data_IF_036741680055
#
_entry.id   IF_036741680055
#
_cell.length_a   1.000
_cell.length_b   1.000
_cell.length_c   1.000
_cell.angle_alpha   90.00
_cell.angle_beta   90.00
_cell.angle_gamma   90.00
#
_symmetry.space_group_name_H-M   'P 1'
#
loop_
_entity.id
_entity.type
_entity.pdbx_description
1 polymer ?
#
# COMPACT_ATOMS: atom_id res chain seq x y z
N UNK A 1 -46.10 17.90 26.92
CA UNK A 1 -47.61 17.16 25.79
C UNK A 1 -47.17 17.07 24.58
N UNK A 2 -47.65 15.96 24.11
CA UNK A 2 -48.45 15.18 23.63
C UNK A 2 -48.30 13.59 23.84
N UNK A 3 -49.45 12.85 24.27
CA UNK A 3 -48.97 11.61 24.67
C UNK A 3 -49.60 9.87 24.09
N UNK A 4 -48.33 9.57 23.33
CA UNK A 4 -48.99 7.56 23.93
C UNK A 4 -49.91 7.26 22.37
N UNK A 5 -49.51 6.15 21.93
CA UNK A 5 -49.90 5.10 22.08
C UNK A 5 -49.68 3.74 21.54
N UNK A 6 -48.61 2.62 22.54
CA UNK A 6 -48.57 1.28 22.39
C UNK A 6 -49.76 0.74 22.81
N UNK A 7 -50.24 -0.02 21.85
CA UNK A 7 -50.50 -1.34 21.82
C UNK A 7 -50.25 -3.20 20.57
N UNK A 8 -49.44 -3.79 21.30
CA UNK A 8 -49.73 -5.11 22.10
C UNK A 8 -50.24 -5.70 21.37
N UNK A 9 -49.50 -7.12 21.29
CA UNK A 9 -50.46 -8.89 20.87
C UNK A 9 -51.47 -9.23 21.46
N UNK A 10 -51.96 -10.37 20.47
CA UNK A 10 -53.05 -10.99 20.80
C UNK A 10 -53.09 -12.16 19.52
N UNK A 11 -52.92 -13.31 19.69
CA UNK A 11 -53.00 -14.35 19.14
C UNK A 11 -54.71 -14.96 18.99
N UNK A 12 -55.38 -15.55 18.06
CA UNK A 12 -55.96 -16.61 18.06
C UNK A 12 -56.28 -16.95 16.49
N UNK A 13 -55.62 -18.39 16.67
CA UNK A 13 -55.99 -19.64 15.67
C UNK A 13 -57.43 -19.80 15.55
N UNK A 14 -58.55 -20.06 15.03
CA UNK A 14 -58.87 -21.04 14.09
C UNK A 14 -59.77 -21.37 12.76
N UNK A 15 -59.64 -21.51 11.67
CA UNK A 15 -61.33 -21.84 10.96
C UNK A 15 -61.02 -21.53 9.57
N UNK A 16 -60.48 -22.38 8.64
CA UNK A 16 -60.06 -22.41 7.41
C UNK A 16 -61.58 -22.39 6.35
N UNK A 17 -60.95 -22.02 5.08
CA UNK A 17 -61.88 -22.23 3.54
C UNK A 17 -60.64 -21.88 2.63
N UNK A 18 -60.45 -22.76 2.20
CA UNK A 18 -60.02 -22.73 0.42
C UNK A 18 -58.71 -21.75 -0.34
N UNK A 19 -57.35 -22.13 -0.48
CA UNK A 19 -56.75 -21.34 -1.14
C UNK A 19 -56.81 -21.85 -2.89
N UNK A 20 -57.18 -20.84 -3.93
CA UNK A 20 -57.63 -20.72 -4.90
C UNK A 20 -56.29 -20.08 -5.58
N UNK A 21 -55.02 -20.74 -5.93
CA UNK A 21 -53.97 -20.10 -6.57
C UNK A 21 -54.02 -19.32 -8.14
N UNK A 22 -54.10 -17.95 -7.81
CA UNK A 22 -53.52 -17.71 -8.91
C UNK A 22 -52.42 -17.24 -8.89
N UNK A 23 -52.00 -18.22 -10.37
CA UNK A 23 -50.60 -17.75 -11.06
C UNK A 23 -50.56 -16.44 -11.51
N UNK A 24 -49.64 -15.77 -11.28
CA UNK A 24 -49.46 -13.66 -12.24
C UNK A 24 -48.64 -14.64 -13.39
N UNK A 25 -49.51 -15.27 -14.36
CA UNK A 25 -48.21 -14.77 -16.13
C UNK A 25 -47.91 -13.87 -16.52
N UNK A 26 -46.97 -13.36 -16.18
CA UNK A 26 -45.39 -12.04 -16.89
C UNK A 26 -45.68 -13.01 -18.20
N UNK A 27 -46.23 -12.24 -18.86
CA UNK A 27 -45.68 -12.90 -20.17
C UNK A 27 -44.07 -12.34 -20.92
N UNK A 28 -43.79 -12.52 -21.02
CA UNK A 28 -42.41 -12.50 -21.77
C UNK A 28 -42.58 -12.85 -22.82
N UNK A 29 -43.03 -11.90 -24.04
CA UNK A 29 -42.56 -11.88 -25.50
C UNK A 29 -41.41 -11.39 -25.46
N UNK A 30 -40.36 -12.53 -25.53
CA UNK A 30 -38.95 -12.50 -26.01
C UNK A 30 -39.07 -11.98 -27.62
N UNK A 31 -39.21 -10.87 -27.67
CA UNK A 31 -38.31 -10.24 -28.77
C UNK A 31 -36.71 -10.23 -28.70
N UNK A 32 -36.53 -12.04 -29.13
CA UNK A 32 -35.34 -12.14 -29.53
C UNK A 32 -34.91 -11.44 -30.83
N UNK A 33 -34.26 -10.11 -30.55
CA UNK A 33 -33.51 -9.87 -31.98
C UNK A 33 -32.18 -10.46 -32.11
N UNK A 34 -32.15 -11.82 -32.73
CA UNK A 34 -31.00 -11.93 -33.11
C UNK A 34 -29.85 -11.32 -33.67
N UNK A 35 -28.95 -10.26 -32.78
CA UNK A 35 -27.70 -9.42 -33.04
C UNK A 35 -27.17 -11.14 -33.34
N UNK A 36 -26.60 -11.22 -34.12
CA UNK A 36 -25.67 -12.27 -34.71
C UNK A 36 -24.30 -12.07 -33.65
N UNK A 37 -23.84 -12.97 -33.07
CA UNK A 37 -22.82 -13.20 -31.94
C UNK A 37 -21.71 -13.13 -33.00
N UNK A 38 -21.14 -11.63 -33.12
CA UNK A 38 -19.86 -11.42 -33.88
C UNK A 38 -18.99 -11.82 -32.98
N UNK A 39 -17.79 -12.64 -32.84
CA UNK A 39 -17.17 -12.92 -32.26
C UNK A 39 -15.94 -12.05 -32.10
N UNK A 40 -15.47 -11.48 -31.16
CA UNK A 40 -14.43 -10.73 -31.24
C UNK A 40 -13.37 -11.67 -31.52
N UNK A 41 -12.32 -10.48 -32.48
CA UNK A 41 -11.28 -11.26 -33.35
C UNK A 41 -9.90 -10.41 -32.31
N UNK A 42 -9.59 -11.72 -31.24
CA UNK A 42 -8.35 -11.20 -30.59
C UNK A 42 -7.09 -11.42 -31.31
N UNK A 43 -6.30 -10.07 -30.92
CA UNK A 43 -4.93 -10.39 -31.46
C UNK A 43 -4.26 -11.88 -30.86
N UNK A 44 -3.83 -12.55 -32.01
CA UNK A 44 -2.94 -14.06 -31.78
C UNK A 44 -2.15 -14.05 -30.98
N UNK A 45 -1.95 -14.82 -30.10
CA UNK A 45 -0.85 -15.16 -29.51
C UNK A 45 -0.21 -16.87 -29.75
N UNK A 46 1.15 -17.12 -29.94
CA UNK A 46 1.10 -17.83 -30.21
C UNK A 46 1.55 -18.85 -29.23
N UNK A 47 1.59 -20.60 -29.60
CA UNK A 47 1.75 -21.47 -28.52
C UNK A 47 2.51 -21.79 -28.86
N UNK A 48 3.75 -21.89 -28.02
CA UNK A 48 5.01 -22.24 -27.30
C UNK A 48 5.15 -23.36 -26.16
N UNK A 49 4.37 -24.70 -26.21
CA UNK A 49 4.64 -25.25 -25.15
C UNK A 49 5.70 -26.02 -24.56
N UNK A 50 5.98 -25.02 -23.70
CA UNK A 50 7.01 -25.51 -22.50
C UNK A 50 6.31 -26.37 -21.26
N UNK A 51 6.97 -27.70 -20.98
CA UNK A 51 6.83 -28.29 -20.11
C UNK A 51 7.23 -27.65 -18.80
N UNK A 52 6.90 -27.57 -17.82
CA UNK A 52 6.97 -27.00 -16.51
C UNK A 52 6.98 -28.40 -15.00
N UNK A 53 7.90 -28.28 -14.65
CA UNK A 53 7.74 -29.16 -13.31
C UNK A 53 8.08 -28.53 -12.13
N UNK A 54 7.54 -29.11 -10.70
CA UNK A 54 7.66 -28.33 -9.33
C UNK A 54 7.13 -29.62 -8.52
N UNK A 55 7.86 -30.22 -7.62
CA UNK A 55 7.42 -31.09 -6.72
C UNK A 55 6.69 -32.41 -6.90
N UNK A 56 7.50 -33.10 -8.40
CA UNK A 56 6.97 -34.03 -9.07
C UNK A 56 5.47 -33.75 -10.31
N UNK A 57 4.78 -32.80 -9.72
CA UNK A 57 3.56 -32.00 -10.69
C UNK A 57 4.48 -31.57 -11.71
N UNK A 58 3.56 -31.99 -12.69
CA UNK A 58 4.01 -31.60 -14.32
C UNK A 58 2.88 -31.10 -15.23
N UNK A 59 3.06 -29.84 -15.95
CA UNK A 59 2.18 -29.05 -16.69
C UNK A 59 2.86 -28.38 -17.80
N UNK A 60 1.98 -27.99 -19.03
CA UNK A 60 2.61 -27.35 -20.24
C UNK A 60 2.28 -25.93 -19.95
N UNK A 61 2.85 -24.97 -20.11
CA UNK A 61 2.99 -23.71 -20.11
C UNK A 61 2.70 -23.23 -21.64
N UNK A 62 1.66 -22.74 -22.45
CA UNK A 62 2.14 -22.80 -24.11
C UNK A 62 1.98 -21.30 -24.42
N UNK A 63 2.41 -20.71 -23.11
CA UNK A 63 2.67 -19.10 -23.18
C UNK A 63 3.89 -18.47 -22.34
N UNK A 64 4.90 -19.38 -22.05
CA UNK A 64 6.01 -19.04 -21.12
C UNK A 64 6.82 -17.76 -21.66
N UNK A 65 6.65 -17.68 -23.48
CA UNK A 65 7.41 -16.47 -23.76
C UNK A 65 6.71 -15.23 -23.33
N UNK A 66 5.50 -15.27 -22.92
CA UNK A 66 5.26 -13.98 -22.58
C UNK A 66 5.31 -13.46 -20.84
N UNK A 67 6.20 -14.34 -20.70
CA UNK A 67 7.23 -13.74 -18.69
C UNK A 67 7.98 -12.92 -19.04
N UNK A 68 8.56 -12.89 -20.40
CA UNK A 68 9.34 -12.12 -20.54
C UNK A 68 9.27 -10.83 -21.17
N UNK A 69 10.41 -9.52 -21.20
CA UNK A 69 9.88 -8.45 -21.68
C UNK A 69 10.59 -8.53 -23.15
N UNK A 70 10.13 -9.10 -23.93
CA UNK A 70 10.77 -9.22 -25.61
C UNK A 70 10.12 -8.43 -26.48
N UNK A 71 10.38 -8.82 -27.53
CA UNK A 71 9.77 -7.16 -28.18
C UNK A 71 9.11 -7.61 -28.91
N UNK A 72 8.58 -9.42 -29.20
CA UNK A 72 7.09 -10.32 -29.34
C UNK A 72 6.11 -10.11 -28.36
N UNK A 73 6.72 -10.10 -26.83
CA UNK A 73 5.59 -10.28 -25.70
C UNK A 73 5.40 -8.24 -25.41
N UNK A 74 6.24 -7.59 -25.97
CA UNK A 74 5.74 -6.07 -25.80
C UNK A 74 5.04 -5.38 -27.00
N UNK A 75 5.12 -6.25 -28.11
CA UNK A 75 4.34 -6.09 -29.35
C UNK A 75 2.74 -6.43 -29.20
N UNK A 76 2.59 -8.05 -28.45
CA UNK A 76 1.44 -8.52 -28.40
C UNK A 76 0.57 -7.47 -26.99
N UNK A 77 1.31 -7.07 -26.11
CA UNK A 77 0.62 -6.58 -24.94
C UNK A 77 -0.14 -5.27 -25.48
N UNK A 78 1.03 -4.57 -26.54
CA UNK A 78 0.20 -3.37 -27.41
C UNK A 78 -0.76 -3.75 -28.13
N UNK A 79 -0.77 -4.68 -29.05
CA UNK A 79 -2.09 -5.30 -29.76
C UNK A 79 -3.43 -5.92 -28.80
N UNK A 80 -2.59 -6.11 -27.94
CA UNK A 80 -3.93 -6.21 -26.41
C UNK A 80 -5.00 -4.88 -26.38
N UNK A 81 -3.50 -4.01 -25.92
CA UNK A 81 -4.19 -2.14 -25.60
C UNK A 81 -5.00 -2.46 -26.46
N UNK A 82 -4.77 -2.12 -27.55
CA UNK A 82 -5.40 -1.63 -28.71
C UNK A 82 -6.99 -2.22 -29.02
N UNK A 83 -6.75 -3.78 -28.78
CA UNK A 83 -7.99 -4.17 -28.84
C UNK A 83 -9.26 -3.67 -27.94
N UNK A 84 -8.46 -3.66 -26.69
CA UNK A 84 -8.87 -3.46 -25.59
C UNK A 84 -9.67 -1.79 -25.87
N UNK A 85 -8.54 -1.47 -26.32
CA UNK A 85 -9.17 0.34 -26.58
C UNK A 85 -10.43 0.32 -27.36
N UNK A 86 -10.66 0.02 -28.61
CA UNK A 86 -11.65 0.12 -29.51
C UNK A 86 -12.83 -0.13 -28.67
N UNK A 87 -12.86 -1.29 -28.26
CA UNK A 87 -13.95 -1.99 -27.32
C UNK A 87 -14.46 -0.94 -26.35
N UNK A 88 -13.55 -0.23 -25.38
CA UNK A 88 -13.72 0.50 -24.37
C UNK A 88 -13.80 1.85 -24.38
N UNK A 89 -12.58 2.42 -24.61
CA UNK A 89 -12.40 3.92 -25.26
C UNK A 89 -12.85 4.39 -26.49
N UNK A 90 -13.58 3.86 -27.75
CA UNK A 90 -14.12 3.97 -29.00
C UNK A 90 -15.42 3.97 -28.66
N UNK A 91 -15.52 2.91 -28.06
CA UNK A 91 -17.18 2.76 -27.54
C UNK A 91 -17.98 3.73 -27.48
N UNK A 92 -19.26 3.47 -27.32
CA UNK A 92 -20.26 4.65 -27.52
C UNK A 92 -20.04 5.19 -25.87
N UNK A 93 -20.38 4.35 -25.13
CA UNK A 93 -20.49 4.42 -23.17
C UNK A 93 -19.77 5.54 -22.82
N UNK A 94 -18.20 5.03 -23.70
CA UNK A 94 -16.76 5.70 -22.72
C UNK A 94 -17.12 7.10 -22.20
N UNK A 95 -17.47 8.17 -23.31
CA UNK A 95 -17.55 9.39 -22.84
C UNK A 95 -18.45 9.52 -21.90
N UNK A 96 -19.43 9.12 -22.09
CA UNK A 96 -20.98 9.14 -20.56
C UNK A 96 -20.51 8.50 -19.47
N UNK A 97 -19.58 7.78 -19.64
CA UNK A 97 -18.76 7.32 -18.10
C UNK A 97 -17.40 8.36 -17.65
N UNK A 98 -16.92 8.60 -18.78
CA UNK A 98 -15.75 10.18 -18.53
C UNK A 98 -16.69 10.64 -17.80
N UNK A 99 -17.63 11.68 -18.10
CA UNK A 99 -18.34 12.60 -18.11
C UNK A 99 -19.10 12.48 -16.45
N UNK A 100 -19.52 11.39 -16.31
CA UNK A 100 -20.34 11.04 -15.06
C UNK A 100 -18.94 11.12 -13.86
N UNK A 101 -17.77 10.51 -13.91
CA UNK A 101 -16.91 10.10 -12.89
C UNK A 101 -15.87 11.37 -12.89
N UNK A 102 -15.91 12.32 -13.73
CA UNK A 102 -15.41 13.70 -13.82
C UNK A 102 -16.49 14.45 -13.02
N UNK A 103 -17.45 14.33 -12.82
CA UNK A 103 -18.56 15.02 -12.63
C UNK A 103 -19.02 14.98 -10.88
N UNK A 104 -18.16 13.61 -10.02
CA UNK A 104 -18.59 13.01 -8.95
C UNK A 104 -16.97 13.38 -8.38
N UNK A 105 -15.99 14.07 -9.15
CA UNK A 105 -14.69 14.31 -8.46
C UNK A 105 -13.92 13.34 -8.59
N UNK A 106 -13.61 12.63 -9.50
CA UNK A 106 -13.07 11.33 -9.67
C UNK A 106 -11.39 12.21 -9.78
N UNK A 107 -11.58 13.08 -10.05
CA UNK A 107 -10.07 13.55 -9.95
C UNK A 107 -9.70 14.36 -8.35
N UNK A 108 -10.72 14.93 -7.89
CA UNK A 108 -10.60 15.13 -6.84
C UNK A 108 -10.53 13.57 -5.37
N UNK A 109 -10.34 13.47 -4.80
CA UNK A 109 -9.56 12.28 -4.27
C UNK A 109 -8.97 13.20 -3.17
N UNK A 110 -9.34 13.74 -2.45
CA UNK A 110 -8.35 14.22 -1.38
C UNK A 110 -7.82 12.71 -0.38
N UNK A 111 -7.44 12.27 -1.15
CA UNK A 111 -6.18 11.46 -0.28
C UNK A 111 -5.64 12.05 0.77
N UNK A 112 -6.30 12.19 1.86
CA UNK A 112 -4.92 13.00 3.06
C UNK A 112 -4.49 11.50 3.59
N UNK A 113 -3.17 11.12 3.34
CA UNK A 113 -2.32 10.68 3.81
C UNK A 113 -2.40 10.86 5.66
N UNK A 114 -2.56 10.15 6.66
CA UNK A 114 -2.29 9.85 8.20
C UNK A 114 -1.51 11.41 8.15
N UNK A 115 -2.00 12.54 8.90
CA UNK A 115 -1.05 13.60 9.33
C UNK A 115 -0.23 13.14 10.64
N UNK A 116 1.26 13.52 10.24
CA UNK A 116 1.81 13.32 11.03
C UNK A 116 2.50 14.06 12.27
N UNK A 117 2.32 13.84 13.06
CA UNK A 117 3.05 15.04 14.41
C UNK A 117 4.51 14.20 14.85
N UNK A 118 5.28 15.18 14.47
CA UNK A 118 6.59 14.95 14.90
C UNK A 118 7.00 16.37 15.32
N UNK A 119 8.20 16.74 15.97
CA UNK A 119 8.93 17.52 16.80
C UNK A 119 7.84 18.81 16.77
N UNK A 120 6.92 18.44 16.96
CA UNK A 120 5.78 19.98 17.35
C UNK A 120 5.48 20.12 15.92
N UNK A 121 5.63 19.74 14.64
CA UNK A 121 5.19 19.88 13.28
C UNK A 121 3.95 18.98 12.59
N UNK A 122 3.47 19.58 11.82
CA UNK A 122 2.50 18.59 11.35
C UNK A 122 2.49 18.28 10.10
N UNK A 123 2.65 17.27 9.10
CA UNK A 123 3.04 17.03 8.08
C UNK A 123 1.81 16.01 7.42
N UNK A 124 1.33 16.53 6.23
CA UNK A 124 0.68 16.10 5.66
C UNK A 124 0.46 16.07 3.34
N UNK A 125 0.02 15.01 3.54
CA UNK A 125 0.21 14.79 1.83
C UNK A 125 -1.39 14.83 1.39
N UNK A 126 -1.41 16.06 0.76
CA UNK A 126 -2.66 16.28 0.19
C UNK A 126 -2.31 16.95 -1.47
N UNK A 127 -3.41 15.76 -1.97
CA UNK A 127 -3.72 16.48 -3.01
C UNK A 127 -4.28 17.03 -3.62
N UNK A 128 -3.75 18.61 -3.88
CA UNK A 128 -4.77 19.70 -4.92
C UNK A 128 -4.95 19.86 -6.03
N UNK A 129 -6.13 19.85 -6.91
CA UNK A 129 -6.42 19.95 -7.66
C UNK A 129 -6.12 18.43 -9.00
N UNK A 130 -5.04 18.27 -9.45
CA UNK A 130 -4.09 17.28 -9.82
C UNK A 130 -2.68 16.98 -9.89
N UNK A 131 -2.16 17.71 -8.37
CA UNK A 131 -0.92 17.23 -8.15
C UNK A 131 -0.55 17.06 -6.54
N UNK A 132 0.21 16.34 -6.32
CA UNK A 132 0.64 15.82 -4.90
C UNK A 132 1.15 16.66 -4.64
N UNK A 133 1.22 17.33 -3.33
CA UNK A 133 1.86 18.47 -2.34
C UNK A 133 1.66 17.73 -1.23
N UNK A 134 2.93 17.55 -0.62
CA UNK A 134 3.38 17.36 0.91
C UNK A 134 3.73 18.73 1.88
N UNK A 135 3.08 19.29 2.68
CA UNK A 135 2.77 20.38 3.46
C UNK A 135 3.72 20.54 4.89
N UNK A 136 3.76 21.15 5.75
CA UNK A 136 3.97 21.17 6.96
C UNK A 136 3.64 22.51 7.90
N UNK A 137 3.10 22.20 8.83
CA UNK A 137 2.72 23.50 9.99
C UNK A 137 3.37 23.13 11.05
N UNK A 138 3.38 24.45 11.54
CA UNK A 138 3.89 24.09 13.25
C UNK A 138 2.27 23.84 14.09
N UNK A 139 1.43 23.80 13.36
CA UNK A 139 0.32 23.45 14.66
C UNK A 139 -0.84 22.98 13.88
N UNK A 140 -1.82 22.33 14.86
CA UNK A 140 -2.48 21.03 13.76
C UNK A 140 -3.25 22.00 12.90
N UNK A 141 -4.04 23.44 12.98
CA UNK A 141 -4.94 24.32 12.05
C UNK A 141 -3.93 25.24 11.90
N UNK A 142 -2.78 25.11 11.40
CA UNK A 142 -1.84 26.32 10.94
C UNK A 142 -2.32 26.88 9.69
N UNK A 143 -1.27 27.88 9.08
CA UNK A 143 -1.17 28.36 7.15
C UNK A 143 0.09 26.80 7.61
N UNK A 144 -0.39 26.06 6.42
CA UNK A 144 0.55 25.07 5.90
C UNK A 144 1.64 25.68 5.08
N UNK A 145 2.67 25.09 5.04
CA UNK A 145 4.15 25.64 4.07
C UNK A 145 4.31 24.58 3.28
N UNK A 146 4.33 24.57 1.97
CA UNK A 146 4.73 23.61 1.01
C UNK A 146 6.45 23.28 0.92
N UNK A 147 6.55 22.06 1.36
CA UNK A 147 7.77 21.29 1.32
C UNK A 147 7.94 20.72 -0.54
N UNK A 148 7.04 20.19 -0.80
CA UNK A 148 7.53 19.32 -1.93
C UNK A 148 6.34 19.19 -2.65
N UNK A 149 6.19 19.84 -3.93
CA UNK A 149 4.87 19.87 -4.93
C UNK A 149 5.67 19.47 -6.37
N UNK A 150 5.04 19.68 -7.53
CA UNK A 150 5.56 19.29 -8.78
C UNK A 150 6.51 19.88 -8.81
N UNK A 151 6.49 21.33 -9.11
CA UNK A 151 7.58 22.56 -9.10
C UNK A 151 9.16 21.85 -8.93
N UNK A 152 8.97 21.94 -7.05
CA UNK A 152 9.75 21.75 -6.73
C UNK A 152 10.60 20.12 -7.06
N UNK A 153 9.46 19.07 -6.94
CA UNK A 153 10.22 17.55 -7.73
C UNK A 153 10.84 17.98 -8.37
N UNK A 154 10.46 18.68 -10.03
CA UNK A 154 11.22 18.56 -11.19
C UNK A 154 12.45 19.34 -11.27
N UNK A 155 12.92 20.20 -10.11
CA UNK A 155 13.92 20.85 -10.01
C UNK A 155 14.92 20.17 -9.18
N UNK A 156 14.60 19.34 -7.90
CA UNK A 156 15.43 18.42 -7.07
C UNK A 156 15.76 17.31 -7.85
N UNK A 157 14.91 16.60 -8.62
CA UNK A 157 15.46 15.46 -9.50
C UNK A 157 15.64 15.79 -10.43
N UNK A 158 15.67 16.64 -11.34
CA UNK A 158 16.24 17.21 -12.92
C UNK A 158 15.71 16.02 -13.99
N UNK A 159 13.97 16.56 -13.50
CA UNK A 159 13.35 15.38 -14.63
C UNK A 159 12.48 16.70 -15.41
N UNK A 160 11.44 16.44 -16.24
CA UNK A 160 10.60 17.04 -16.93
C UNK A 160 9.15 16.57 -16.74
N UNK A 161 8.65 15.54 -16.38
CA UNK A 161 7.34 15.19 -15.56
C UNK A 161 8.26 15.14 -13.84
N UNK A 162 7.19 15.35 -13.11
CA UNK A 162 6.76 15.40 -11.55
C UNK A 162 6.47 14.19 -11.40
N UNK A 163 7.42 13.23 -10.38
CA UNK A 163 6.75 11.78 -10.21
C UNK A 163 6.17 11.99 -8.88
N UNK A 164 5.33 11.11 -8.52
CA UNK A 164 4.14 10.88 -7.49
C UNK A 164 4.90 10.55 -6.59
N UNK A 165 4.45 11.18 -5.24
CA UNK A 165 4.86 11.25 -3.82
C UNK A 165 3.70 9.94 -3.31
N UNK A 166 4.60 8.81 -3.41
CA UNK A 166 4.00 7.54 -2.92
C UNK A 166 4.00 7.41 -1.46
N UNK A 167 4.70 8.24 -0.65
CA UNK A 167 4.65 7.51 0.90
C UNK A 167 5.78 8.69 1.48
N UNK A 168 5.80 9.04 2.78
CA UNK A 168 7.12 10.07 3.53
C UNK A 168 6.63 9.79 5.04
N UNK A 169 7.94 9.72 5.40
CA UNK A 169 7.99 9.65 7.13
C UNK A 169 8.78 10.86 7.81
N UNK A 170 8.35 11.70 8.27
CA UNK A 170 9.38 12.56 9.29
C UNK A 170 9.85 12.03 10.36
N UNK A 171 11.46 12.57 10.44
CA UNK A 171 12.38 12.18 11.35
C UNK A 171 11.55 12.52 13.38
N UNK A 172 11.75 11.86 14.34
CA UNK A 172 10.95 12.18 15.27
C UNK A 172 11.49 13.63 15.51
N UNK A 173 12.05 14.00 15.58
CA UNK A 173 12.21 15.84 16.05
C UNK A 173 11.53 16.41 14.57
N UNK A 174 10.76 15.93 13.53
CA UNK A 174 10.34 16.97 12.37
C UNK A 174 11.43 17.95 11.31
N UNK A 175 12.91 17.45 11.89
CA UNK A 175 13.92 18.10 11.18
C UNK A 175 13.99 17.55 9.67
N UNK A 176 13.86 15.95 9.54
CA UNK A 176 14.47 15.75 8.12
C UNK A 176 13.15 14.67 7.76
N UNK A 177 13.00 15.08 6.59
CA UNK A 177 11.40 14.26 5.70
C UNK A 177 12.21 13.58 4.93
N UNK A 178 12.30 11.84 5.41
CA UNK A 178 11.74 10.60 4.24
C UNK A 178 10.29 11.13 3.50
N UNK A 179 10.47 10.90 2.13
CA UNK A 179 9.69 10.37 0.95
C UNK A 179 10.14 9.93 -0.28
N UNK A 180 9.03 9.09 -0.63
CA UNK A 180 9.03 8.03 -1.13
C UNK A 180 8.77 8.47 -2.85
N UNK A 181 9.36 8.52 -3.80
CA UNK A 181 8.47 8.82 -5.04
C UNK A 181 8.49 7.54 -5.65
N UNK A 182 7.64 7.61 -6.78
CA UNK A 182 7.40 6.42 -7.60
C UNK A 182 7.34 6.20 -9.09
N UNK A 183 7.56 6.37 -9.68
CA UNK A 183 7.93 6.36 -11.16
C UNK A 183 7.26 5.82 -12.36
N UNK A 184 5.97 5.35 -11.81
CA UNK A 184 4.84 4.22 -12.30
C UNK A 184 5.10 3.04 -12.04
N UNK A 185 4.97 2.45 -11.10
CA UNK A 185 5.26 1.10 -10.48
C UNK A 185 4.36 0.48 -9.36
N UNK A 186 4.23 -0.24 -9.21
CA UNK A 186 2.99 -0.60 -7.99
C UNK A 186 2.96 -0.67 -6.68
N UNK A 187 4.48 -0.83 -6.72
CA UNK A 187 4.98 -1.12 -5.28
C UNK A 187 6.85 -0.45 -4.73
N UNK A 188 6.91 0.14 -5.91
CA UNK A 188 8.67 0.27 -5.70
C UNK A 188 8.93 1.72 -6.05
N UNK A 189 9.44 2.24 -4.90
CA UNK A 189 10.00 4.11 -4.91
C UNK A 189 11.33 3.94 -4.37
N UNK A 190 11.73 4.95 -5.05
CA UNK A 190 13.11 5.32 -4.18
C UNK A 190 12.80 6.59 -3.36
N UNK A 191 13.31 6.03 -1.61
CA UNK A 191 13.03 7.16 -0.61
C UNK A 191 14.59 8.04 -1.30
N UNK A 192 13.82 9.14 -0.59
CA UNK A 192 14.84 10.37 -0.80
C UNK A 192 14.80 11.01 0.68
N UNK A 193 15.40 11.65 1.27
CA UNK A 193 15.52 12.67 2.49
C UNK A 193 15.65 13.84 2.11
N UNK A 194 14.85 14.87 2.75
CA UNK A 194 15.18 16.53 2.70
C UNK A 194 15.16 16.73 4.20
N UNK A 195 15.92 18.37 3.87
CA UNK A 195 15.79 19.09 5.62
C UNK A 195 14.80 20.08 5.39
N UNK A 196 14.00 20.04 6.48
CA UNK A 196 12.73 20.60 6.29
C UNK A 196 12.64 22.23 6.37
N UNK A 197 13.52 22.70 6.99
CA UNK A 197 13.69 24.25 7.43
C UNK A 197 14.32 24.74 5.85
N UNK A 198 15.61 24.43 5.68
CA UNK A 198 16.44 24.52 4.42
C UNK A 198 16.08 24.23 3.11
N UNK A 199 14.91 23.01 2.86
CA UNK A 199 14.42 22.74 1.59
C UNK A 199 15.87 21.80 1.10
N UNK A 200 16.59 21.56 1.66
CA UNK A 200 17.99 20.91 1.01
C UNK A 200 17.34 19.56 0.88
N UNK A 201 17.90 18.80 -0.23
CA UNK A 201 17.94 17.42 -0.16
C UNK A 201 19.00 16.69 0.12
N UNK A 202 19.14 15.89 1.16
CA UNK A 202 20.35 15.17 1.58
C UNK A 202 21.19 14.19 0.23
N UNK A 203 22.18 13.48 0.70
CA UNK A 203 22.91 13.06 -0.04
C UNK A 203 22.65 11.31 0.83
N UNK A 204 21.42 10.94 0.73
CA UNK A 204 20.66 9.87 1.57
C UNK A 204 19.49 9.01 0.56
N UNK A 205 19.76 8.38 0.51
CA UNK A 205 18.00 7.61 -0.49
C UNK A 205 18.59 6.04 -1.08
N UNK A 206 17.58 5.17 -0.85
CA UNK A 206 17.48 3.94 -1.30
C UNK A 206 16.46 3.65 -1.98
N UNK A 207 16.33 2.52 -2.80
CA UNK A 207 15.11 1.85 -3.51
C UNK A 207 14.42 0.75 -2.45
N UNK A 208 13.04 0.82 -2.23
CA UNK A 208 12.09 -0.22 -1.55
C UNK A 208 11.15 -0.13 -1.57
N UNK A 209 10.12 -1.29 -1.00
CA UNK A 209 8.99 -1.28 -1.27
C UNK A 209 8.53 -0.32 -0.62
N UNK A 210 7.49 1.12 -0.75
CA UNK A 210 7.15 2.24 0.54
C UNK A 210 6.42 2.01 0.92
N UNK A 211 5.71 1.00 1.35
CA UNK A 211 4.64 0.51 2.22
C UNK A 211 5.54 -0.15 3.25
N UNK A 212 6.34 -1.34 2.59
CA UNK A 212 7.00 -1.74 3.66
C UNK A 212 8.20 -1.88 4.13
N UNK A 213 8.98 -0.90 3.99
CA UNK A 213 10.55 -1.00 3.27
C UNK A 213 10.65 0.71 3.69
N UNK A 214 9.81 0.95 4.79
CA UNK A 214 9.86 2.40 5.42
C UNK A 214 11.34 2.96 6.73
N UNK A 215 11.78 3.97 6.19
CA UNK A 215 13.08 4.68 7.09
C UNK A 215 12.22 4.29 8.60
N UNK A 216 13.30 3.23 9.47
CA UNK A 216 12.48 3.41 10.84
C UNK A 216 13.68 3.45 11.89
N UNK A 217 13.01 4.79 12.23
CA UNK A 217 14.02 6.24 12.60
C UNK A 217 14.13 6.02 13.94
N UNK A 218 15.25 6.42 14.16
CA UNK A 218 15.70 6.36 15.67
C UNK A 218 15.10 7.60 16.19
N UNK A 219 15.42 7.19 17.79
CA UNK A 219 13.93 8.16 18.98
C UNK A 219 14.87 9.67 18.63
N UNK A 220 15.83 9.65 18.74
CA UNK A 220 17.07 10.68 18.56
C UNK A 220 17.27 11.43 17.44
N UNK A 221 16.49 11.01 16.17
CA UNK A 221 16.60 11.53 14.88
C UNK A 221 18.06 11.75 14.30
N UNK A 222 19.04 10.59 14.75
CA UNK A 222 20.42 10.67 14.51
C UNK A 222 20.61 9.92 13.14
N UNK A 223 19.84 9.62 13.17
CA UNK A 223 19.39 8.22 11.45
C UNK A 223 18.27 7.30 11.67
N UNK A 224 18.72 6.57 10.89
CA UNK A 224 17.10 5.26 10.61
C UNK A 224 17.42 4.36 10.19
N UNK A 225 17.01 2.53 10.37
CA UNK A 225 17.12 1.69 10.02
C UNK A 225 16.58 1.52 8.85
N UNK A 226 17.26 1.18 7.57
CA UNK A 226 16.72 0.76 6.42
C UNK A 226 16.56 -0.51 6.15
N UNK A 227 15.05 -1.04 5.92
CA UNK A 227 14.97 -2.08 5.64
C UNK A 227 15.70 -2.20 3.48
N UNK A 228 16.35 -3.52 3.61
CA UNK A 228 16.70 -3.85 2.68
C UNK A 228 16.77 -5.09 2.27
N UNK A 229 17.40 -5.68 0.91
CA UNK A 229 17.94 -6.96 0.97
C UNK A 229 19.22 -7.01 1.16
N UNK A 230 20.15 -8.10 1.15
CA UNK A 230 21.67 -8.13 0.76
C UNK A 230 21.49 -8.85 -1.22
N UNK A 231 22.68 -8.77 -1.28
CA UNK A 231 23.00 -9.72 -2.39
C UNK A 231 22.50 -10.52 -3.02
N UNK A 232 22.36 -11.62 -1.80
CA UNK A 232 21.84 -12.95 -2.07
C UNK A 232 20.49 -12.64 -1.40
N UNK A 233 19.17 -12.17 -1.65
CA UNK A 233 17.99 -11.68 -1.66
C UNK A 233 17.56 -12.08 -0.01
N UNK A 234 18.47 -11.79 1.06
CA UNK A 234 17.86 -11.98 2.24
C UNK A 234 17.51 -10.65 2.97
N UNK A 235 16.30 -10.40 3.41
CA UNK A 235 16.26 -9.43 4.77
C UNK A 235 17.03 -8.86 5.74
N UNK A 236 17.39 -7.54 5.25
CA UNK A 236 18.15 -6.93 6.50
C UNK A 236 17.98 -6.27 6.90
N UNK A 237 18.58 -5.23 7.92
CA UNK A 237 18.27 -3.51 8.10
C UNK A 237 19.50 -3.11 8.26
N UNK A 238 19.98 -2.60 7.49
CA UNK A 238 20.84 -1.59 7.42
C UNK A 238 20.55 0.29 8.20
N UNK A 239 21.59 0.15 9.30
CA UNK A 239 21.72 1.87 10.18
C UNK A 239 22.48 3.04 9.02
N UNK A 240 21.74 3.96 8.45
CA UNK A 240 21.57 4.99 7.73
C UNK A 240 21.59 6.34 9.29
N UNK A 241 23.03 6.83 8.87
CA UNK A 241 23.15 8.36 9.78
C UNK A 241 23.05 9.16 8.95
N UNK A 242 22.28 10.65 9.37
CA UNK A 242 21.56 11.72 8.56
C UNK A 242 22.87 12.46 8.99
N UNK A 243 23.57 12.71 10.06
CA UNK A 243 24.55 13.64 10.35
C UNK A 243 26.00 12.57 10.62
N UNK A 244 26.86 12.29 10.03
CA UNK A 244 27.82 11.88 10.37
C UNK A 244 28.18 12.58 11.69
N UNK A 245 28.76 13.30 11.89
CA UNK A 245 29.14 14.45 13.28
C UNK A 245 28.10 13.79 14.30
N UNK A 246 27.11 13.84 14.16
CA UNK A 246 26.04 13.58 14.95
C UNK A 246 25.22 12.26 15.29
N UNK A 247 25.84 11.27 15.21
CA UNK A 247 25.71 10.05 14.75
C UNK A 247 24.63 9.12 15.78
N UNK A 248 24.91 9.63 17.03
CA UNK A 248 23.65 8.94 18.04
C UNK A 248 23.37 7.99 18.31
N UNK A 249 22.29 7.58 18.23
CA UNK A 249 21.80 6.12 18.12
C UNK A 249 22.32 4.88 17.25
N UNK A 250 21.81 5.56 15.84
CA UNK A 250 22.69 5.07 14.78
C UNK A 250 23.40 4.98 14.77
N UNK A 251 24.83 5.52 14.97
CA UNK A 251 26.23 5.11 15.08
C UNK A 251 26.45 4.25 15.92
N UNK A 252 25.97 3.67 17.00
CA UNK A 252 25.91 2.71 17.69
C UNK A 252 25.38 1.49 17.30
N UNK A 253 24.35 1.46 16.40
CA UNK A 253 23.75 -0.06 15.97
C UNK A 253 24.45 0.12 14.74
N UNK A 254 24.66 -1.70 14.72
CA UNK A 254 25.05 -2.83 13.28
C UNK A 254 23.91 -3.20 12.55
N UNK A 255 24.48 -3.16 11.40
CA UNK A 255 24.25 -4.13 10.24
C UNK A 255 23.40 -5.33 11.09
N UNK A 256 21.92 -5.59 10.43
CA UNK A 256 21.63 -6.85 10.84
C UNK A 256 20.92 -7.57 9.37
N UNK A 257 21.04 -8.81 9.65
CA UNK A 257 20.63 -9.46 7.93
C UNK A 257 20.18 -11.06 9.20
N UNK A 258 18.92 -11.11 8.26
CA UNK A 258 17.86 -12.57 8.96
C UNK A 258 18.59 -13.16 7.93
N UNK A 259 18.37 -14.71 8.07
CA UNK A 259 18.62 -15.81 7.00
C UNK A 259 17.55 -16.22 6.62
N UNK A 260 17.42 -16.95 6.06
CA UNK A 260 16.06 -17.91 5.34
C UNK A 260 15.11 -19.16 6.50
N UNK A 261 16.11 -19.40 7.34
CA UNK A 261 16.02 -19.92 8.19
C UNK A 261 14.64 -19.54 9.71
N UNK A 262 15.53 -17.92 9.46
CA UNK A 262 14.93 -16.84 10.50
C UNK A 262 12.89 -16.47 10.34
N UNK A 263 12.75 -16.67 9.03
CA UNK A 263 11.84 -16.21 8.45
C UNK A 263 10.90 -17.59 7.99
N UNK A 264 9.54 -17.53 8.31
CA UNK A 264 8.46 -18.32 7.29
C UNK A 264 8.76 -17.49 6.30
N UNK A 265 8.94 -18.05 5.34
CA UNK A 265 8.75 -17.78 3.60
C UNK A 265 8.49 -16.41 3.21
N UNK A 266 9.45 -15.94 2.05
CA UNK A 266 8.76 -14.49 1.00
C UNK A 266 8.17 -13.16 1.44
N UNK A 267 7.65 -13.09 2.83
CA UNK A 267 6.98 -11.79 3.27
C UNK A 267 7.44 -10.74 3.71
N UNK A 268 7.15 -9.77 3.57
CA UNK A 268 7.49 -8.37 3.72
C UNK A 268 7.80 -8.33 5.46
N UNK A 269 8.85 -7.87 5.79
CA UNK A 269 9.25 -7.34 7.60
C UNK A 269 9.73 -6.44 7.74
N UNK A 270 8.59 -5.86 8.85
CA UNK A 270 8.54 -4.72 9.71
C UNK A 270 9.61 -4.86 10.39
N UNK A 271 10.59 -3.54 10.57
CA UNK A 271 11.02 -3.34 11.60
C UNK A 271 10.12 -2.41 12.79
N UNK A 272 10.62 -2.44 13.87
CA UNK A 272 9.94 -1.43 15.12
C UNK A 272 11.32 -1.43 16.28
N UNK A 273 11.77 -0.33 16.39
CA UNK A 273 13.23 0.53 17.18
C UNK A 273 12.63 0.69 18.49
N UNK A 274 13.08 -0.12 19.43
CA UNK A 274 12.54 0.13 20.61
C UNK A 274 13.00 2.26 21.34
N UNK A 275 12.41 2.34 22.15
CA UNK A 275 12.40 3.93 22.22
C UNK A 275 14.27 4.38 22.52
N UNK A 276 15.05 3.66 23.13
CA UNK A 276 16.35 3.61 23.24
C UNK A 276 17.10 3.50 21.79
N UNK A 277 16.32 2.99 21.06
CA UNK A 277 17.49 2.22 19.71
C UNK A 277 18.19 0.90 20.21
N UNK A 278 17.83 0.67 20.77
CA UNK A 278 18.91 -1.00 21.39
C UNK A 278 18.50 -1.91 20.98
N UNK A 279 16.76 -2.04 21.06
CA UNK A 279 16.39 -2.94 20.52
C UNK A 279 15.66 -2.98 18.98
N UNK A 280 15.44 -4.12 17.67
CA UNK A 280 14.44 -4.10 17.11
C UNK A 280 13.58 -5.01 16.93
N UNK A 281 12.62 -4.75 16.74
CA UNK A 281 11.51 -5.60 16.81
C UNK A 281 11.31 -6.18 15.40
N UNK A 282 11.46 -7.19 14.70
CA UNK A 282 11.20 -7.80 13.57
C UNK A 282 9.76 -8.45 13.58
N UNK A 283 8.94 -8.31 12.81
CA UNK A 283 7.50 -9.00 12.75
C UNK A 283 7.76 -9.02 11.00
N UNK A 284 6.51 -10.18 11.04
CA UNK A 284 5.92 -10.32 9.46
C UNK A 284 4.43 -8.90 9.00
N UNK A 285 4.53 -8.61 8.16
CA UNK A 285 3.42 -7.82 7.82
C UNK A 285 2.00 -8.75 7.31
N UNK A 286 2.29 -10.19 7.09
CA UNK A 286 1.25 -10.96 6.32
C UNK A 286 1.74 -12.17 6.04
N UNK A 287 0.65 -13.11 6.15
CA UNK A 287 -0.56 -13.21 6.49
C UNK A 287 -0.86 -12.83 7.61
N UNK A 288 -2.19 -12.42 8.29
CA UNK A 288 -2.45 -12.75 9.47
C UNK A 288 -2.65 -14.36 10.12
N UNK A 289 -2.11 -14.55 11.70
CA UNK A 289 -1.60 -13.37 12.10
C UNK A 289 -0.06 -13.03 11.68
N UNK A 290 0.06 -11.76 12.40
CA UNK A 290 1.29 -11.26 12.31
C UNK A 290 2.46 -11.79 13.48
N UNK A 291 3.33 -12.54 12.74
CA UNK A 291 4.26 -13.14 14.26
C UNK A 291 5.72 -12.10 13.88
N UNK A 292 5.56 -11.75 15.83
CA UNK A 292 6.80 -11.50 15.78
C UNK A 292 7.22 -12.51 16.18
N UNK A 293 9.26 -12.42 15.28
CA UNK A 293 9.75 -13.52 15.19
C UNK A 293 10.95 -13.06 16.37
N UNK A 294 11.65 -12.10 16.09
CA UNK A 294 12.72 -11.36 16.28
C UNK A 294 13.09 -10.16 17.42
N UNK A 295 13.90 -10.14 18.73
CA UNK A 295 14.07 -9.21 19.25
C UNK A 295 15.60 -8.86 18.96
N UNK A 296 16.10 -8.37 18.16
CA UNK A 296 17.53 -8.32 17.65
C UNK A 296 18.11 -6.84 18.72
N UNK A 297 19.43 -7.16 19.51
CA UNK A 297 20.07 -5.95 20.22
C UNK A 297 20.71 -5.10 19.25
N UNK A 298 20.68 -4.00 18.56
CA UNK A 298 21.15 -3.29 17.40
C UNK A 298 22.50 -2.93 17.58
N UNK A 299 22.74 -3.09 19.19
CA UNK A 299 24.23 -2.71 19.39
C UNK A 299 25.10 -3.94 19.07
N UNK A 300 24.98 -5.44 19.23
CA UNK A 300 25.38 -6.71 19.21
C UNK A 300 25.24 -7.37 18.06
N UNK A 301 24.21 -7.40 17.28
CA UNK A 301 23.69 -8.06 16.14
C UNK A 301 23.39 -9.49 16.91
N UNK A 302 23.26 -9.46 17.98
CA UNK A 302 22.41 -10.63 18.63
C UNK A 302 20.99 -10.59 18.56
N UNK A 303 20.31 -11.89 18.59
CA UNK A 303 19.24 -11.77 18.02
C UNK A 303 18.51 -12.82 19.35
N UNK A 304 17.26 -12.33 19.77
CA UNK A 304 16.43 -13.24 20.28
C UNK A 304 15.14 -14.13 19.84
N UNK A 305 14.36 -14.69 20.42
CA UNK A 305 13.10 -15.35 19.88
C UNK A 305 12.06 -13.87 21.16
N UNK A 306 11.26 -13.07 20.34
CA UNK A 306 10.37 -12.35 20.92
C UNK A 306 9.64 -12.67 21.85
N UNK A 307 8.69 -13.97 21.37
CA UNK A 307 7.85 -14.73 22.30
C UNK A 307 8.88 -15.99 23.07
N UNK A 308 8.51 -16.81 24.17
CA UNK A 308 8.80 -17.42 24.55
C UNK A 308 8.67 -19.04 23.75
N UNK A 309 9.71 -20.23 23.65
CA UNK A 309 9.36 -21.40 23.12
C UNK A 309 8.43 -21.66 23.82
N UNK A 310 7.85 -21.46 25.14
CA UNK A 310 6.61 -22.11 25.20
C UNK A 310 5.29 -21.40 25.17
N UNK A 311 5.01 -20.53 24.20
CA UNK A 311 4.37 -19.34 23.74
C UNK A 311 3.59 -20.46 22.57
N UNK A 312 2.23 -20.84 22.67
CA UNK A 312 0.87 -21.14 21.86
C UNK A 312 0.25 -20.59 21.14
N UNK A 313 0.39 -19.58 21.44
CA UNK A 313 -1.05 -18.79 21.63
C UNK A 313 -0.26 -17.07 20.15
N UNK A 314 -1.21 -18.14 18.86
CA UNK A 314 -1.28 -16.71 17.90
C UNK A 314 -1.65 -15.42 18.43
N UNK A 315 -0.78 -14.64 18.42
CA UNK A 315 -1.60 -12.98 18.86
C UNK A 315 -2.46 -12.84 17.29
N UNK A 316 -3.82 -12.74 17.52
CA UNK A 316 -4.81 -12.16 17.07
C UNK A 316 -5.08 -10.22 17.67
N UNK A 317 -4.35 -9.76 16.69
CA UNK A 317 -4.45 -8.36 16.96
C UNK A 317 -6.19 -8.12 17.50
N UNK A 318 -6.87 -8.28 18.39
CA UNK A 318 -8.27 -7.33 18.48
C UNK A 318 -7.82 -5.80 19.13
N UNK A 319 -7.87 -4.99 18.04
CA UNK A 319 -8.39 -3.74 18.62
C UNK A 319 -10.17 -4.16 19.00
N UNK A 320 -10.08 -4.63 21.13
CA UNK A 320 -11.25 -3.72 21.28
C UNK A 320 -11.08 -2.79 21.40
N UNK A 321 -11.90 -2.00 20.60
CA UNK A 321 -11.82 -0.24 21.01
C UNK A 321 -13.35 -0.24 21.86
N UNK A 322 -12.98 -0.27 23.05
CA UNK A 322 -14.71 -0.05 24.18
C UNK A 322 -15.15 1.78 24.08
N UNK A 323 -15.84 1.51 23.00
CA UNK A 323 -16.82 2.84 23.13
C UNK A 323 -17.60 2.65 24.78
N UNK A 324 -17.21 3.29 25.45
CA UNK A 324 -17.83 3.76 26.93
C UNK A 324 -18.85 4.54 26.30
N UNK A 325 -20.10 4.50 26.10
CA UNK A 325 -21.12 5.48 26.30
C UNK A 325 -21.54 6.27 27.58
N UNK A 326 -21.84 7.90 27.25
CA UNK A 326 -21.50 8.27 28.04
C UNK A 326 -23.00 8.81 29.49
N UNK A 327 -22.57 8.63 30.86
CA UNK A 327 -23.89 8.48 31.81
C UNK A 327 -24.06 9.83 31.38
#
# INVERSE_FOLDING_TARGET
MNRRRFLRNGSLVLGGAGVAGSTWSLGSESASKQAGRTGFRYPPARKEPVRKSIGGVEWTDDYAWLQEETAEALAWQSAQHEFAGSLLRDGPEFDHVRRRLDSTGGRSSRMVAPVRNRGGRWFVHRRESDADRLLVSDTMSGQDRVLLGPERLRELLVVDDAPRIAGFEPSPDGTVLGFAIDGGTVRHGDWRFLEVDSGRLLELGYSGDFMFERPEWFADSSGFFQPTRTSDGLHAFRPRIVDPARAGLAGQAKPITLAAADLDIGFNKLGQLSPDGRYLLVSSFTPTPRKSYWLVDTRTGGKRAFLPDDHDAVVFGVERITISEPT
#
